data_IF_577279033670
#
_entry.id   IF_577279033670
#
_cell.length_a   1.000
_cell.length_b   1.000
_cell.length_c   1.000
_cell.angle_alpha   90.00
_cell.angle_beta   90.00
_cell.angle_gamma   90.00
#
_symmetry.space_group_name_H-M   'P 1'
#
loop_
_entity.id
_entity.type
_entity.pdbx_description
1 polymer ?
#
# COMPACT_ATOMS: atom_id res chain seq x y z
N UNK A 1 -4.67 -4.29 11.56
CA UNK A 1 -3.74 -3.85 10.96
C UNK A 1 -4.69 -1.97 10.84
N UNK A 2 -5.95 -2.32 9.92
CA UNK A 2 -5.96 -1.28 9.17
C UNK A 2 -7.20 -0.15 10.08
N UNK A 3 -7.98 -0.33 10.85
CA UNK A 3 -8.44 0.57 11.75
C UNK A 3 -7.21 1.47 12.84
N UNK A 4 -6.33 0.19 13.37
CA UNK A 4 -5.72 0.93 14.67
C UNK A 4 -4.04 1.40 13.84
N UNK A 5 -4.07 1.34 12.35
CA UNK A 5 -2.99 2.18 11.81
C UNK A 5 -1.59 1.53 12.74
N UNK A 6 -1.82 -0.20 13.30
CA UNK A 6 -0.70 -0.92 13.68
C UNK A 6 -0.30 -2.47 13.00
N UNK A 7 0.78 -1.92 12.43
CA UNK A 7 1.37 -3.24 11.27
C UNK A 7 1.91 -4.09 12.73
N UNK A 8 2.76 -3.39 13.51
CA UNK A 8 3.34 -4.68 14.20
C UNK A 8 2.47 -5.63 14.76
N UNK A 9 1.35 -5.24 15.51
CA UNK A 9 0.70 -5.84 16.43
C UNK A 9 -0.04 -7.09 14.58
N UNK A 10 -0.75 -6.63 13.68
CA UNK A 10 -1.18 -7.44 12.49
C UNK A 10 -0.38 -8.65 12.45
N UNK A 11 1.19 -8.09 12.34
CA UNK A 11 2.50 -9.34 12.58
C UNK A 11 2.19 -10.24 13.56
N UNK A 12 2.07 -9.93 14.58
CA UNK A 12 2.31 -10.84 15.52
C UNK A 12 0.89 -11.15 15.93
N UNK A 13 -0.18 -11.27 14.78
CA UNK A 13 -1.69 -11.85 15.19
C UNK A 13 -1.06 -13.17 13.95
N UNK A 14 -0.71 -12.40 13.12
CA UNK A 14 -0.40 -13.75 11.91
C UNK A 14 1.04 -14.68 12.41
N UNK A 15 1.43 -14.15 13.21
CA UNK A 15 2.43 -15.28 13.37
C UNK A 15 1.71 -16.16 14.42
N UNK A 16 0.82 -15.89 15.44
CA UNK A 16 -0.18 -16.72 16.11
C UNK A 16 -0.73 -17.28 15.83
N UNK A 17 -1.37 -16.84 14.52
CA UNK A 17 -2.58 -17.74 13.07
C UNK A 17 -1.85 -18.93 12.70
N UNK A 18 0.37 -18.57 12.05
CA UNK A 18 0.49 -19.69 11.76
C UNK A 18 0.99 -21.00 12.29
N UNK A 19 1.18 -20.49 13.82
CA UNK A 19 1.51 -21.71 14.89
C UNK A 19 0.48 -22.54 15.00
N UNK A 20 -0.80 -22.05 14.60
CA UNK A 20 -1.78 -22.72 14.72
C UNK A 20 -2.44 -23.80 13.54
N UNK A 21 -2.22 -22.83 12.01
CA UNK A 21 -2.28 -23.38 11.12
C UNK A 21 -1.26 -24.54 11.04
N UNK A 22 -0.18 -24.27 11.08
CA UNK A 22 0.84 -25.42 11.03
C UNK A 22 1.77 -25.65 10.00
N UNK A 23 1.86 -26.78 9.48
CA UNK A 23 2.47 -27.20 8.10
C UNK A 23 1.72 -27.36 6.51
N UNK A 24 0.52 -26.39 6.81
CA UNK A 24 -0.48 -26.39 5.62
C UNK A 24 0.27 -24.92 4.69
N UNK A 25 0.91 -25.48 3.20
CA UNK A 25 1.45 -24.72 2.32
C UNK A 25 0.51 -23.86 1.74
N UNK A 26 -0.71 -24.41 1.74
CA UNK A 26 -1.55 -22.88 1.27
C UNK A 26 -2.20 -21.86 1.98
N UNK A 27 -2.53 -22.54 3.69
CA UNK A 27 -2.68 -20.97 4.57
C UNK A 27 -0.98 -20.27 4.61
N UNK A 28 -0.15 -20.86 4.82
CA UNK A 28 1.13 -20.53 4.77
C UNK A 28 1.53 -18.92 3.51
N UNK A 29 1.08 -19.45 2.61
CA UNK A 29 0.97 -18.68 1.18
C UNK A 29 0.50 -17.40 1.88
N UNK A 30 -0.91 -17.64 1.83
CA UNK A 30 -1.77 -16.48 1.94
C UNK A 30 -1.37 -16.16 3.54
N UNK A 31 -0.73 -16.65 4.32
CA UNK A 31 -0.11 -15.46 5.34
C UNK A 31 1.30 -14.93 4.96
N UNK A 32 2.06 -15.47 4.44
CA UNK A 32 3.11 -14.54 3.23
C UNK A 32 2.71 -13.75 2.79
N UNK A 33 1.77 -13.36 1.98
CA UNK A 33 1.26 -12.28 1.36
C UNK A 33 0.41 -11.12 2.44
N UNK A 34 0.14 -12.17 3.37
CA UNK A 34 -0.36 -11.18 4.61
C UNK A 34 0.83 -10.13 5.00
N UNK A 35 1.91 -10.98 5.28
CA UNK A 35 3.07 -10.71 6.25
C UNK A 35 3.73 -9.14 5.30
N UNK A 36 3.72 -9.79 4.01
CA UNK A 36 4.20 -8.74 3.14
C UNK A 36 3.56 -7.18 3.67
N UNK A 37 2.34 -7.59 3.30
CA UNK A 37 1.44 -6.38 3.11
C UNK A 37 1.73 -5.61 4.65
N UNK A 38 1.76 -6.23 6.08
CA UNK A 38 2.58 -5.48 7.04
C UNK A 38 3.58 -5.06 6.96
N UNK A 39 4.80 -5.36 6.43
CA UNK A 39 6.30 -5.29 6.29
C UNK A 39 6.12 -3.92 5.13
N UNK A 40 5.05 -3.72 3.95
CA UNK A 40 5.24 -2.35 3.03
C UNK A 40 4.36 -1.32 3.66
N UNK A 41 3.34 -1.76 5.14
CA UNK A 41 2.44 -0.85 5.91
C UNK A 41 3.67 0.05 7.09
N UNK A 42 4.81 -0.92 7.28
CA UNK A 42 5.90 -0.65 8.24
C UNK A 42 7.02 0.54 7.29
N UNK A 43 6.80 0.16 6.08
CA UNK A 43 7.90 1.04 5.34
C UNK A 43 9.00 -0.12 4.58
N UNK A 44 9.29 -1.54 5.29
CA UNK A 44 10.05 -2.57 4.69
C UNK A 44 9.92 -3.50 3.50
N UNK A 45 10.08 -1.90 2.25
CA UNK A 45 9.51 -2.26 1.23
C UNK A 45 10.60 -4.01 0.39
N UNK A 46 11.73 -3.48 0.91
CA UNK A 46 12.83 -4.77 0.49
C UNK A 46 12.79 -5.76 1.07
N UNK A 47 12.04 -6.01 2.35
CA UNK A 47 11.76 -7.20 3.12
C UNK A 47 10.60 -7.83 2.35
N UNK A 48 9.49 -7.01 1.91
CA UNK A 48 8.13 -7.57 1.91
C UNK A 48 8.34 -8.13 0.19
N UNK A 49 9.38 -7.63 -0.44
CA UNK A 49 9.71 -7.60 -1.69
C UNK A 49 10.15 -9.38 -2.07
N UNK A 50 11.52 -9.55 -1.39
CA UNK A 50 12.05 -10.83 -1.10
C UNK A 50 11.00 -11.80 -0.77
N UNK A 51 10.18 -11.43 0.79
CA UNK A 51 8.70 -12.47 0.85
C UNK A 51 7.89 -12.61 -0.14
N UNK A 52 7.60 -11.65 -1.08
CA UNK A 52 6.76 -11.99 -1.68
C UNK A 52 7.34 -13.50 -2.87
N UNK A 53 8.21 -12.81 -3.33
CA UNK A 53 9.03 -13.11 -4.65
C UNK A 53 9.64 -15.10 -4.20
N UNK A 54 9.29 -14.95 -2.92
CA UNK A 54 9.46 -16.88 -2.54
C UNK A 54 8.26 -17.59 -2.93
N UNK A 55 6.80 -16.82 -2.55
CA UNK A 55 6.01 -17.55 -2.84
C UNK A 55 5.59 -18.25 -3.84
N UNK A 56 5.26 -19.57 -3.36
CA UNK A 56 4.62 -20.26 -4.61
C UNK A 56 3.28 -20.03 -5.34
N UNK A 57 3.12 -19.17 -6.14
CA UNK A 57 2.15 -19.06 -6.84
C UNK A 57 0.71 -19.74 -7.21
N UNK A 58 1.23 -21.25 -7.13
CA UNK A 58 0.04 -22.40 -7.15
C UNK A 58 -0.71 -22.51 -6.02
N UNK A 59 -0.60 -22.24 -4.73
CA UNK A 59 -1.36 -21.38 -4.04
C UNK A 59 -2.07 -20.56 -3.93
N UNK A 60 -2.15 -19.96 -4.61
CA UNK A 60 -3.03 -18.64 -4.62
C UNK A 60 -4.22 -18.41 -5.42
N UNK A 61 -5.26 -18.04 -5.73
CA UNK A 61 -6.23 -18.36 -6.22
C UNK A 61 -6.81 -16.77 -6.68
N UNK A 62 -7.61 -16.97 -8.02
CA UNK A 62 -8.41 -15.95 -8.66
C UNK A 62 -9.61 -16.05 -7.66
N UNK A 63 -10.01 -16.73 -7.26
CA UNK A 63 -11.43 -17.20 -6.87
C UNK A 63 -11.72 -16.49 -5.29
N UNK A 64 -10.98 -16.36 -4.63
CA UNK A 64 -10.03 -16.19 -2.90
C UNK A 64 -9.55 -14.45 -2.89
N UNK A 65 -9.62 -14.04 -4.54
CA UNK A 65 -8.30 -12.83 -4.44
C UNK A 65 -6.92 -12.84 -4.05
N UNK A 66 -6.66 -13.92 -3.42
CA UNK A 66 -5.44 -13.75 -3.16
C UNK A 66 -4.31 -13.56 -4.19
N UNK A 67 -4.54 -14.22 -5.30
CA UNK A 67 -3.84 -13.84 -6.08
C UNK A 67 -3.22 -12.18 -6.82
N UNK A 68 -4.92 -11.76 -6.74
CA UNK A 68 -4.63 -10.30 -6.75
C UNK A 68 -3.89 -9.52 -5.73
N UNK A 69 -4.07 -9.83 -4.58
CA UNK A 69 -3.66 -8.93 -3.50
C UNK A 69 -2.26 -9.11 -3.46
N UNK A 70 -1.60 -10.71 -3.55
CA UNK A 70 -0.05 -10.51 -4.00
C UNK A 70 0.68 -9.77 -5.30
N UNK A 71 -0.42 -9.42 -6.14
CA UNK A 71 0.21 -8.59 -7.83
C UNK A 71 0.15 -7.37 -7.02
N UNK A 72 -0.50 -7.04 -6.13
CA UNK A 72 -1.12 -5.61 -5.95
C UNK A 72 -0.13 -5.26 -4.74
N UNK A 73 0.08 -5.58 -3.76
CA UNK A 73 1.57 -5.95 -2.96
C UNK A 73 2.78 -5.69 -4.04
N UNK A 74 3.43 -6.45 -5.18
CA UNK A 74 4.15 -6.00 -5.45
C UNK A 74 4.75 -5.13 -6.10
N UNK A 75 3.46 -4.90 -6.90
CA UNK A 75 3.12 -3.35 -7.64
C UNK A 75 3.72 -2.75 -6.73
N UNK A 76 3.47 -2.57 -5.23
CA UNK A 76 3.21 -1.12 -4.12
C UNK A 76 4.92 -1.45 -3.63
N UNK A 77 5.60 -2.92 -3.39
CA UNK A 77 6.85 -2.79 -3.54
C UNK A 77 7.53 -2.33 -4.43
N UNK A 78 7.48 -2.71 -5.69
CA UNK A 78 8.37 -1.91 -7.12
C UNK A 78 8.21 -0.16 -7.04
N UNK A 79 6.84 0.57 -6.97
CA UNK A 79 6.76 1.45 -6.90
C UNK A 79 7.95 2.31 -5.47
N UNK A 80 7.81 1.87 -4.67
CA UNK A 80 8.95 2.63 -3.20
C UNK A 80 9.89 2.04 -3.79
N UNK A 81 10.31 1.30 -4.14
CA UNK A 81 12.10 0.89 -4.66
C UNK A 81 11.96 1.28 -5.67
N UNK A 82 11.36 2.27 -6.31
CA UNK A 82 11.73 2.93 -7.76
C UNK A 82 11.70 2.14 -8.98
N UNK A 83 11.35 0.99 -9.02
CA UNK A 83 11.78 -0.14 -9.90
C UNK A 83 10.39 0.48 -10.77
N UNK A 84 9.68 1.31 -11.75
CA UNK A 84 8.73 1.73 -12.08
C UNK A 84 8.61 0.41 -13.51
N UNK A 85 9.72 0.37 -13.88
CA UNK A 85 8.64 -0.48 -15.11
C UNK A 85 8.28 -2.02 -14.96
N UNK A 86 8.80 -2.65 -13.58
CA UNK A 86 8.56 -3.89 -13.43
C UNK A 86 7.20 -3.45 -12.72
N UNK A 87 6.82 -2.36 -12.08
CA UNK A 87 5.24 -2.02 -11.73
C UNK A 87 4.64 -2.06 -12.49
N UNK A 88 4.78 -1.24 -13.89
CA UNK A 88 3.87 -1.33 -14.71
C UNK A 88 3.52 -2.60 -15.80
N UNK A 89 4.42 -3.52 -15.83
CA UNK A 89 4.70 -5.00 -16.01
C UNK A 89 3.67 -5.65 -15.81
N UNK A 90 3.76 -5.50 -14.35
CA UNK A 90 2.80 -6.18 -13.64
C UNK A 90 1.43 -5.46 -13.14
N UNK A 91 1.19 -4.29 -13.61
CA UNK A 91 0.20 -4.29 -13.53
C UNK A 91 -0.72 -4.23 -15.34
N UNK A 92 0.03 -4.09 -16.23
CA UNK A 92 -0.75 -4.15 -17.62
C UNK A 92 -0.49 -5.68 -17.31
N UNK A 93 0.09 -6.56 -17.35
CA UNK A 93 0.07 -7.84 -17.42
C UNK A 93 -0.62 -8.62 -16.70
N UNK A 94 -0.36 -8.11 -14.97
CA UNK A 94 -1.34 -9.32 -14.34
C UNK A 94 -2.42 -8.76 -13.52
N UNK A 95 -2.74 -7.46 -13.30
CA UNK A 95 -3.89 -6.90 -12.58
C UNK A 95 -4.66 -6.87 -13.99
N UNK A 96 -4.55 -5.94 -14.66
CA UNK A 96 -5.33 -5.93 -16.12
C UNK A 96 -6.18 -6.88 -16.17
N UNK A 97 -5.98 -8.58 -15.90
CA UNK A 97 -6.51 -9.54 -16.11
C UNK A 97 -7.55 -10.28 -15.07
N UNK A 98 -7.36 -9.38 -14.34
CA UNK A 98 -7.56 -9.91 -12.97
C UNK A 98 -9.00 -9.31 -12.51
N UNK A 99 -10.13 -9.66 -12.09
CA UNK A 99 -11.40 -8.96 -11.45
C UNK A 99 -11.47 -9.32 -10.30
N UNK A 100 -11.59 -7.64 -9.37
CA UNK A 100 -11.54 -7.79 -8.00
C UNK A 100 -12.58 -8.83 -7.84
N UNK A 101 -13.15 -9.36 -6.58
CA UNK A 101 -14.30 -10.29 -6.09
C UNK A 101 -15.19 -9.34 -5.01
N UNK A 102 -14.32 -8.74 -4.78
CA UNK A 102 -15.30 -7.52 -4.03
C UNK A 102 -14.67 -6.51 -3.41
N UNK A 103 -15.63 -5.30 -2.94
CA UNK A 103 -15.40 -3.80 -2.71
C UNK A 103 -14.12 -3.49 -2.20
N UNK A 104 -13.82 -4.23 -1.15
CA UNK A 104 -12.16 -3.65 -1.06
C UNK A 104 -11.22 -3.64 -1.82
N UNK A 105 -11.19 -5.07 -2.51
CA UNK A 105 -10.08 -5.47 -3.69
C UNK A 105 -10.51 -4.07 -5.15
N UNK A 106 -11.46 -3.89 -4.88
CA UNK A 106 -11.98 -2.85 -6.13
C UNK A 106 -11.03 -1.67 -5.26
N UNK A 107 -11.44 -1.20 -4.25
CA UNK A 107 -10.67 -0.15 -3.74
C UNK A 107 -8.98 -0.44 -4.03
N UNK A 108 -8.54 -1.59 -3.33
CA UNK A 108 -7.09 -1.63 -4.07
C UNK A 108 -6.74 -1.62 -4.96
N UNK A 109 -7.25 -1.99 -6.25
CA UNK A 109 -6.45 -1.61 -7.26
C UNK A 109 -7.25 0.03 -8.09
N UNK A 110 -8.27 0.55 -7.20
CA UNK A 110 -8.89 2.23 -7.69
C UNK A 110 -7.20 2.76 -7.23
N UNK A 111 -6.99 2.27 -5.75
CA UNK A 111 -5.69 2.74 -5.16
C UNK A 111 -4.47 2.95 -6.28
N UNK A 112 -4.06 1.50 -6.52
CA UNK A 112 -3.37 1.06 -7.55
C UNK A 112 -2.94 1.76 -8.68
N UNK A 113 -4.13 2.36 -9.20
CA UNK A 113 -4.51 3.21 -10.43
C UNK A 113 -3.68 4.99 -10.13
N UNK A 114 -4.38 4.94 -8.85
CA UNK A 114 -4.11 6.61 -8.53
C UNK A 114 -2.54 6.78 -8.55
N UNK A 115 -1.82 5.26 -8.00
CA UNK A 115 -0.53 5.21 -7.94
C UNK A 115 0.11 5.46 -9.43
N UNK A 116 -0.36 4.54 -10.12
CA UNK A 116 -0.09 4.47 -11.87
C UNK A 116 -0.13 5.88 -12.24
N UNK A 117 -0.84 6.88 -11.99
CA UNK A 117 -1.19 8.16 -12.68
C UNK A 117 -0.03 8.87 -11.87
N UNK A 118 0.42 8.97 -10.44
CA UNK A 118 1.33 9.26 -9.83
C UNK A 118 2.94 9.33 -10.30
N UNK A 119 3.59 7.97 -10.55
CA UNK A 119 4.39 7.78 -10.88
C UNK A 119 4.60 8.03 -12.26
N UNK A 120 3.20 8.18 -13.71
CA UNK A 120 3.46 8.73 -14.84
C UNK A 120 3.29 10.53 -14.44
N UNK A 121 3.78 10.93 -13.56
CA UNK A 121 3.66 12.44 -13.29
C UNK A 121 2.17 12.58 -13.43
N UNK A 122 1.06 12.22 -13.44
CA UNK A 122 -0.30 12.05 -14.27
C UNK A 122 -0.56 13.32 -12.89
N UNK A 123 -0.31 14.25 -12.13
CA UNK A 123 -0.77 14.47 -10.90
C UNK A 123 -2.54 14.65 -10.57
N UNK A 124 -2.95 14.86 -11.85
CA UNK A 124 -4.38 16.08 -11.96
C UNK A 124 -5.12 14.52 -11.61
N UNK A 125 -4.93 13.09 -12.46
CA UNK A 125 -5.76 12.35 -12.64
C UNK A 125 -5.77 11.58 -11.31
N UNK A 126 -4.27 11.13 -10.74
CA UNK A 126 -3.75 10.93 -9.21
C UNK A 126 -4.64 11.11 -8.06
N UNK A 127 -4.73 13.17 -8.29
CA UNK A 127 -5.35 13.97 -7.61
C UNK A 127 -7.25 13.41 -7.67
N UNK A 128 -7.81 13.68 -8.56
CA UNK A 128 -8.92 13.42 -8.97
C UNK A 128 -9.06 11.46 -8.27
N UNK A 129 -8.15 10.83 -8.54
CA UNK A 129 -8.87 9.55 -8.58
C UNK A 129 -8.68 9.30 -6.48
N UNK A 130 -7.67 10.26 -6.00
CA UNK A 130 -7.62 9.90 -4.37
C UNK A 130 -8.75 10.74 -3.62
N UNK A 131 -9.13 11.97 -4.39
CA UNK A 131 -10.67 12.75 -3.20
C UNK A 131 -11.77 11.81 -3.82
N UNK A 132 -11.85 11.06 -4.77
CA UNK A 132 -13.06 10.12 -4.71
C UNK A 132 -12.94 8.49 -4.00
N UNK A 133 -11.73 8.50 -3.94
CA UNK A 133 -11.08 7.23 -3.31
C UNK A 133 -11.79 7.66 -1.11
N UNK A 134 -11.05 9.11 -0.77
CA UNK A 134 -11.35 9.50 0.36
C UNK A 134 -12.66 9.29 0.68
N UNK A 135 -13.75 9.62 0.10
CA UNK A 135 -15.04 9.79 0.19
C UNK A 135 -15.97 8.49 0.23
N UNK A 136 -14.85 6.93 -0.37
CA UNK A 136 -15.56 5.80 -0.27
C UNK A 136 -15.89 5.95 1.11
N UNK A 137 -16.78 4.88 1.50
CA UNK A 137 -17.15 4.25 2.67
C UNK A 137 -16.22 2.73 2.87
N UNK A 138 -15.28 2.50 1.87
CA UNK A 138 -14.73 1.36 1.95
C UNK A 138 -13.45 1.07 2.16
N UNK A 139 -12.67 2.70 2.18
CA UNK A 139 -11.33 2.54 2.82
C UNK A 139 -11.39 2.15 4.34
N UNK A 140 -9.87 1.73 4.85
CA UNK A 140 -9.52 1.80 5.65
C UNK A 140 -8.91 2.82 6.27
N UNK A 141 -8.75 2.43 7.89
CA UNK A 141 -8.11 3.99 8.34
C UNK A 141 -6.52 4.29 7.58
N UNK A 142 -6.29 2.70 7.29
CA UNK A 142 -4.69 2.78 7.05
C UNK A 142 -4.41 2.94 5.49
N UNK A 143 -5.41 3.07 4.74
CA UNK A 143 -5.50 3.45 3.36
C UNK A 143 -5.46 4.78 2.86
N UNK A 144 -6.63 5.49 4.03
CA UNK A 144 -6.92 6.77 3.90
C UNK A 144 -5.73 7.88 4.74
N UNK A 145 -4.88 6.97 5.78
CA UNK A 145 -3.47 7.73 6.00
C UNK A 145 -2.56 7.81 4.26
N UNK A 146 -2.59 6.52 3.94
CA UNK A 146 -1.40 6.44 2.82
C UNK A 146 -2.11 7.48 1.68
N UNK A 147 -3.47 7.91 0.99
CA UNK A 147 -4.08 8.44 0.30
C UNK A 147 -3.54 9.59 0.87
N UNK A 148 -3.84 10.44 2.08
CA UNK A 148 -3.94 12.15 2.19
C UNK A 148 -1.70 12.02 2.56
N UNK A 149 -0.96 11.38 2.36
CA UNK A 149 0.07 10.94 2.20
C UNK A 149 0.73 10.93 0.72
N UNK A 150 0.24 10.30 0.17
CA UNK A 150 0.20 10.69 -1.29
C UNK A 150 -0.29 12.41 -2.04
N UNK A 151 -1.63 12.56 -1.77
CA UNK A 151 -1.43 13.43 -1.58
C UNK A 151 -0.75 14.95 -1.46
N UNK A 152 -0.12 14.55 -0.08
CA UNK A 152 0.60 15.81 0.43
C UNK A 152 1.72 15.44 -0.56
N UNK A 153 2.67 14.22 -1.00
CA UNK A 153 3.77 14.34 -1.96
C UNK A 153 3.03 15.33 -3.30
N UNK A 154 2.03 14.97 -3.87
CA UNK A 154 1.27 15.58 -5.03
C UNK A 154 1.34 17.05 -4.80
N UNK A 155 1.04 17.79 -3.44
CA UNK A 155 1.21 19.31 -3.26
C UNK A 155 2.06 20.13 -2.98
N UNK A 156 3.40 19.04 -2.71
CA UNK A 156 4.51 19.40 -2.73
C UNK A 156 5.03 19.61 -4.34
N UNK A 157 4.72 18.65 -5.15
CA UNK A 157 4.82 18.80 -6.88
C UNK A 157 4.64 19.54 -7.70
N UNK A 158 3.79 19.86 -6.98
CA UNK A 158 2.83 21.41 -7.19
C UNK A 158 2.84 22.72 -6.27
N UNK A 159 4.20 22.67 -5.49
CA UNK A 159 4.74 24.12 -5.14
C UNK A 159 3.95 24.27 -4.06
N UNK A 160 2.78 23.69 -3.66
CA UNK A 160 1.57 23.77 -2.35
C UNK A 160 1.96 23.59 -1.39
N UNK A 161 3.25 24.47 -0.68
CA UNK A 161 3.81 23.40 0.47
C UNK A 161 2.90 23.94 1.89
N UNK A 162 2.19 24.66 2.12
CA UNK A 162 0.93 24.53 3.47
C UNK A 162 0.22 23.17 3.12
N UNK A 163 -0.74 23.13 2.12
CA UNK A 163 -1.40 22.02 2.25
C UNK A 163 -0.41 20.97 1.96
N UNK A 164 0.44 20.34 1.50
CA UNK A 164 1.37 19.48 1.84
C UNK A 164 1.51 19.40 3.29
N UNK A 165 2.14 20.61 4.08
CA UNK A 165 2.52 19.96 5.32
C UNK A 165 1.32 20.11 5.99
N UNK A 166 0.17 20.31 5.59
CA UNK A 166 -1.13 20.07 6.67
C UNK A 166 -1.49 18.17 6.91
N UNK A 167 -1.70 17.80 5.01
CA UNK A 167 -1.80 16.48 5.34
C UNK A 167 -0.28 15.71 5.08
N UNK A 168 0.68 16.01 5.75
CA UNK A 168 1.58 15.51 6.78
C UNK A 168 1.43 15.33 7.60
N UNK A 169 1.49 16.70 8.45
CA UNK A 169 0.76 16.91 10.15
C UNK A 169 -0.25 16.09 10.12
N UNK A 170 -1.28 15.51 9.33
CA UNK A 170 -2.58 14.53 9.66
C UNK A 170 -1.97 13.29 9.58
N UNK A 171 -0.96 12.85 9.04
CA UNK A 171 -0.52 11.53 8.56
C UNK A 171 0.08 11.81 10.05
N UNK A 172 0.87 12.27 9.92
CA UNK A 172 1.82 12.02 11.87
C UNK A 172 0.64 11.79 12.65
N UNK A 173 -0.16 12.76 13.18
CA UNK A 173 -1.18 12.96 14.13
C UNK A 173 -2.33 11.01 14.24
N UNK A 174 -2.68 10.66 13.09
CA UNK A 174 -3.22 9.43 13.29
C UNK A 174 -2.89 8.16 12.11
N UNK A 175 -1.64 8.48 12.08
CA UNK A 175 -0.87 6.77 11.03
C UNK A 175 -0.64 6.08 12.05
N UNK A 176 0.04 6.53 13.46
CA UNK A 176 0.42 5.76 14.31
C UNK A 176 2.07 4.90 14.17
N UNK A 177 1.71 3.63 13.63
CA UNK A 177 2.66 2.39 13.87
C UNK A 177 3.37 2.68 12.21
N UNK A 178 2.86 3.27 11.17
CA UNK A 178 2.47 3.09 9.71
C UNK A 178 4.12 3.77 9.57
N UNK A 179 4.19 2.93 8.25
CA UNK A 179 6.36 3.77 7.92
C UNK A 179 6.00 5.20 7.62
N UNK A 180 4.82 5.40 6.69
CA UNK A 180 4.49 6.72 6.28
C UNK A 180 4.34 8.17 7.57
N UNK A 181 4.57 7.43 8.53
CA UNK A 181 4.76 8.48 9.71
C UNK A 181 6.04 9.01 9.92
N UNK A 182 7.10 8.50 9.32
CA UNK A 182 8.26 8.21 10.01
C UNK A 182 8.99 9.07 8.01
N UNK A 183 8.09 9.08 7.34
CA UNK A 183 8.24 9.48 6.03
C UNK A 183 7.91 10.87 6.19
N UNK A 184 6.32 11.31 6.56
CA UNK A 184 5.99 12.98 6.90
C UNK A 184 6.28 13.13 7.63
N UNK A 185 7.44 13.09 8.82
CA UNK A 185 8.37 13.57 9.44
C UNK A 185 9.08 14.75 9.30
N UNK A 186 9.96 13.83 8.30
CA UNK A 186 11.15 14.12 7.27
C UNK A 186 11.22 14.58 6.41
N UNK A 187 9.52 14.95 5.66
CA UNK A 187 9.19 16.11 4.82
C UNK A 187 8.80 17.27 5.69
N UNK A 188 8.42 17.43 6.84
CA UNK A 188 8.09 18.42 7.36
C UNK A 188 9.49 18.62 8.08
N UNK A 189 10.49 18.69 8.26
CA UNK A 189 12.07 18.67 9.06
C UNK A 189 12.72 19.82 7.45
N UNK A 190 12.64 19.16 6.70
CA UNK A 190 13.06 19.09 5.12
C UNK A 190 12.45 20.96 5.44
N UNK A 191 11.42 21.02 5.01
CA UNK A 191 11.20 22.87 5.19
C UNK A 191 11.45 23.57 5.88
N UNK A 192 11.75 23.12 7.03
CA UNK A 192 12.35 24.20 8.22
C UNK A 192 13.60 24.40 7.89
N UNK A 193 14.33 23.50 7.26
CA UNK A 193 15.86 23.83 7.01
C UNK A 193 16.21 24.98 5.70
N UNK A 194 15.63 25.48 5.14
CA UNK A 194 15.60 25.72 3.57
C UNK A 194 15.03 27.13 4.16
#
# INVERSE_FOLDING_TARGET
>A
MDDACDPEAFLVQIAKQRKITGKSKRANAIFDVDVAAGLMSLGKYQEALIDLELIDLSYLSTKNGTLLAYYINLIGCYHELGEIEKAKDVFDNKISTLSPINKQLVVAVEIMIAEKYYAEQNYRQSKEKILRLLESPYISKRQRMYLIYRQGLIHEQEGNKEDAHANFQYVIKHGNKLGIVSLSEKHIQDVKSQ
#
